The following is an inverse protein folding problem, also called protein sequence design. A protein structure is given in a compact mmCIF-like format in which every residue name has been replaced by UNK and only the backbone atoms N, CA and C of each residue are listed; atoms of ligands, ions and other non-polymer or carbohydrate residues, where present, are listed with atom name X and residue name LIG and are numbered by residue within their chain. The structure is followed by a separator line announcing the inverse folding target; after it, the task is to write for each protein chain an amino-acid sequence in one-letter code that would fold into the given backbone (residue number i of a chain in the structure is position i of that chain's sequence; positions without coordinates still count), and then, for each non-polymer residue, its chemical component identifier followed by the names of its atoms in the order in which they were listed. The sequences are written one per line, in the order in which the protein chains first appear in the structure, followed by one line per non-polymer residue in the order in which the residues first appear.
data_IF_755468078783
#
_entry.id   IF_755468078783
#
_cell.length_a   1.000
_cell.length_b   1.000
_cell.length_c   1.000
_cell.angle_alpha   90.00
_cell.angle_beta   90.00
_cell.angle_gamma   90.00
#
_symmetry.space_group_name_H-M   'P 1'
#
loop_
_entity.id
_entity.type
_entity.pdbx_description
1 polymer ?
#
# COMPACT_ATOMS: atom_id res chain seq x y z
N UNK A 1 -34.80 60.34 -6.45
CA UNK A 1 -33.22 60.76 -5.86
C UNK A 1 -33.59 59.89 -4.78
N UNK A 2 -34.90 58.96 -4.48
CA UNK A 2 -34.72 58.15 -2.77
C UNK A 2 -34.26 56.91 -3.30
N UNK A 3 -34.30 56.09 -4.57
CA UNK A 3 -33.73 54.93 -5.20
C UNK A 3 -32.38 54.26 -5.29
N UNK A 4 -32.13 55.79 -6.21
CA UNK A 4 -30.31 55.75 -6.35
C UNK A 4 -29.61 56.15 -4.85
N UNK A 5 -29.72 56.62 -3.77
CA UNK A 5 -29.24 56.49 -2.21
C UNK A 5 -29.27 55.44 -2.06
N UNK A 6 -30.80 54.51 -1.52
CA UNK A 6 -30.77 52.89 -1.28
C UNK A 6 -29.93 52.06 -2.30
N UNK A 7 -29.88 51.90 -3.67
CA UNK A 7 -28.58 51.24 -4.20
C UNK A 7 -27.28 51.56 -3.60
N UNK A 8 -27.00 52.95 -3.50
CA UNK A 8 -25.88 52.99 -3.17
C UNK A 8 -25.33 52.67 -1.61
N UNK A 9 -26.29 52.80 -0.52
CA UNK A 9 -26.25 52.21 0.68
C UNK A 9 -26.22 50.98 0.06
N UNK A 10 -26.73 50.74 -0.01
CA UNK A 10 -26.62 48.65 -0.65
C UNK A 10 -25.40 48.17 -0.83
N UNK A 11 -24.84 48.41 -1.80
CA UNK A 11 -23.66 48.41 -2.60
C UNK A 11 -22.56 48.79 -1.49
N UNK A 12 -22.76 50.27 -0.77
CA UNK A 12 -21.50 50.13 0.37
C UNK A 12 -21.72 49.19 1.10
N UNK A 13 -22.93 48.51 1.64
CA UNK A 13 -23.04 47.48 3.28
C UNK A 13 -22.62 46.45 2.33
N UNK A 14 -22.99 45.92 1.21
CA UNK A 14 -22.21 44.50 1.07
C UNK A 14 -20.68 44.83 0.69
N UNK A 15 -19.39 45.66 0.32
CA UNK A 15 -18.72 46.01 0.32
C UNK A 15 -17.86 46.14 1.72
N UNK A 16 -18.70 46.42 2.49
CA UNK A 16 -18.11 46.29 4.01
C UNK A 16 -17.60 45.02 4.55
N UNK A 17 -19.43 44.22 3.76
CA UNK A 17 -19.38 42.82 3.98
C UNK A 17 -18.13 42.31 3.79
N UNK A 18 -18.31 42.34 2.52
CA UNK A 18 -17.29 41.58 1.90
C UNK A 18 -15.62 41.52 2.22
N UNK A 19 -15.50 42.94 2.82
CA UNK A 19 -14.43 42.97 2.91
C UNK A 19 -13.54 43.38 4.64
N UNK A 20 -14.97 42.91 5.62
CA UNK A 20 -15.10 42.57 6.73
C UNK A 20 -14.84 40.44 6.44
N UNK A 21 -15.40 40.40 5.93
CA UNK A 21 -15.32 38.92 5.33
C UNK A 21 -13.98 38.75 4.69
N UNK A 22 -13.40 39.41 4.04
CA UNK A 22 -11.46 39.08 3.59
C UNK A 22 -10.81 39.47 4.88
N UNK A 23 -11.17 40.35 5.78
CA UNK A 23 -10.19 40.58 6.65
C UNK A 23 -10.69 39.63 7.65
N UNK A 24 -11.85 38.84 7.89
CA UNK A 24 -11.76 37.98 8.86
C UNK A 24 -10.98 37.00 8.26
N UNK A 25 -11.44 36.49 7.05
CA UNK A 25 -10.52 35.14 6.44
C UNK A 25 -9.40 35.33 6.71
N UNK A 26 -8.49 36.32 6.30
CA UNK A 26 -6.96 36.67 6.45
C UNK A 26 -6.57 36.51 8.48
N UNK A 27 -7.89 37.09 8.98
CA UNK A 27 -7.52 36.81 10.16
C UNK A 27 -7.26 35.05 10.74
N UNK A 28 -8.42 34.48 10.49
CA UNK A 28 -7.96 32.71 10.35
C UNK A 28 -7.03 32.24 9.87
N UNK A 29 -6.31 32.98 8.77
CA UNK A 29 -5.40 32.29 8.27
C UNK A 29 -4.29 32.44 8.69
N UNK A 30 -3.89 34.12 9.66
CA UNK A 30 -2.80 34.12 10.69
C UNK A 30 -2.85 33.52 11.86
N UNK A 31 -3.74 33.63 12.22
CA UNK A 31 -4.68 33.11 13.37
C UNK A 31 -4.23 31.23 13.96
N UNK A 32 -4.48 30.70 12.41
CA UNK A 32 -3.96 29.16 11.86
C UNK A 32 -2.70 29.50 11.61
N UNK A 33 -1.98 30.48 11.36
CA UNK A 33 0.05 29.89 11.01
C UNK A 33 0.52 30.62 12.41
N UNK A 34 -0.07 31.41 13.42
CA UNK A 34 0.30 31.48 14.48
C UNK A 34 -0.24 31.03 15.75
N UNK A 35 -1.09 30.33 15.61
CA UNK A 35 -1.23 28.89 16.18
C UNK A 35 -0.82 27.49 16.00
N UNK A 36 0.42 27.57 15.38
CA UNK A 36 1.48 26.71 14.64
C UNK A 36 2.01 25.83 16.42
N UNK A 37 1.43 25.85 16.70
CA UNK A 37 1.63 23.61 16.57
C UNK A 37 1.80 23.68 15.50
N UNK A 38 2.74 23.11 14.80
CA UNK A 38 3.48 22.25 14.92
C UNK A 38 2.73 21.04 15.44
N UNK A 39 0.98 20.75 14.83
CA UNK A 39 0.56 19.98 15.23
C UNK A 39 0.94 18.46 14.58
N UNK A 40 1.50 17.79 14.87
CA UNK A 40 2.00 16.27 13.76
C UNK A 40 1.31 15.71 12.88
N UNK A 41 0.11 16.61 13.43
CA UNK A 41 -1.38 16.08 11.66
C UNK A 41 -0.97 16.62 10.58
N UNK A 42 -0.52 17.79 10.51
CA UNK A 42 -0.31 18.91 9.25
C UNK A 42 1.31 18.34 8.37
N UNK A 43 2.25 18.19 9.25
CA UNK A 43 3.28 17.43 8.32
C UNK A 43 3.17 15.89 8.22
N UNK A 44 1.88 14.64 9.19
CA UNK A 44 1.53 13.59 8.70
C UNK A 44 0.78 13.97 7.47
N UNK A 45 -0.03 14.65 7.22
CA UNK A 45 -0.95 14.61 6.08
C UNK A 45 0.15 15.31 4.64
N UNK A 46 0.73 15.93 4.47
CA UNK A 46 2.20 16.14 3.56
C UNK A 46 2.77 14.93 3.36
N UNK A 47 3.04 14.21 4.33
CA UNK A 47 4.07 12.79 4.43
C UNK A 47 3.35 11.66 3.90
N UNK A 48 2.24 11.48 4.11
CA UNK A 48 1.25 10.75 3.37
C UNK A 48 1.34 11.20 1.72
N UNK A 49 0.88 11.87 1.04
CA UNK A 49 0.95 12.88 0.28
C UNK A 49 2.53 12.60 -0.48
N UNK A 50 3.68 12.71 -0.12
CA UNK A 50 4.63 12.65 -0.47
C UNK A 50 4.81 11.26 -0.46
N UNK A 51 5.12 10.55 0.22
CA UNK A 51 4.64 8.97 0.09
C UNK A 51 4.20 8.11 -0.95
N UNK A 52 2.96 8.64 -1.09
CA UNK A 52 1.85 8.50 -2.80
C UNK A 52 2.45 8.32 -3.75
N UNK A 53 3.19 9.94 -3.52
CA UNK A 53 3.94 9.91 -5.17
C UNK A 53 5.17 9.14 -5.13
N UNK A 54 5.87 9.02 -4.33
CA UNK A 54 7.39 8.04 -4.46
C UNK A 54 6.91 6.47 -4.53
N UNK A 55 5.71 5.66 -4.02
CA UNK A 55 6.02 4.35 -4.18
C UNK A 55 5.71 3.86 -5.81
N UNK A 56 5.49 5.05 -6.41
CA UNK A 56 4.88 4.39 -7.52
C UNK A 56 3.81 3.70 -7.97
N UNK A 57 2.82 4.12 -7.62
CA UNK A 57 1.14 3.63 -7.99
C UNK A 57 1.36 3.25 -9.15
N UNK A 58 0.10 2.99 -9.57
CA UNK A 58 -0.33 2.71 -11.14
C UNK A 58 -1.06 3.68 -11.34
N UNK A 59 -1.86 3.62 -12.32
CA UNK A 59 -2.50 5.64 -12.58
C UNK A 59 -3.67 5.02 -12.16
N UNK A 60 -4.27 4.13 -11.77
CA UNK A 60 -5.60 3.78 -11.32
C UNK A 60 -5.51 3.86 -9.93
N UNK A 61 -4.43 3.11 -8.78
CA UNK A 61 -4.20 3.43 -8.07
C UNK A 61 -3.73 4.52 -7.08
N UNK A 62 -3.26 5.69 -8.11
CA UNK A 62 -2.96 6.93 -7.09
C UNK A 62 -4.16 7.78 -7.85
N UNK A 63 -5.04 7.29 -8.70
CA UNK A 63 -6.15 8.44 -8.57
C UNK A 63 -6.97 7.62 -7.44
N UNK A 64 -7.31 6.69 -6.95
CA UNK A 64 -8.09 6.74 -5.85
C UNK A 64 -7.45 7.06 -4.56
N UNK A 65 -6.25 6.97 -4.68
CA UNK A 65 -5.40 7.71 -3.56
C UNK A 65 -5.71 8.71 -3.47
N UNK A 66 -4.84 9.82 -4.38
CA UNK A 66 -5.68 11.24 -3.99
C UNK A 66 -6.76 11.20 -4.01
N UNK A 67 -8.06 10.65 -4.50
CA UNK A 67 -9.21 10.67 -4.47
C UNK A 67 -9.84 10.64 -2.39
N UNK A 68 -9.26 9.52 -2.24
CA UNK A 68 -9.06 9.15 -0.41
C UNK A 68 -8.50 10.37 0.50
N UNK A 69 -7.02 10.61 -0.22
CA UNK A 69 -6.54 11.63 0.32
C UNK A 69 -7.42 13.12 0.50
N UNK A 70 -8.05 13.46 -0.16
CA UNK A 70 -8.65 14.23 -0.45
C UNK A 70 -10.18 14.63 0.45
N UNK A 71 -10.91 13.59 0.57
CA UNK A 71 -11.86 13.05 1.73
C UNK A 71 -10.94 12.91 2.82
N UNK A 72 -10.20 13.08 3.06
CA UNK A 72 -9.25 12.86 4.19
C UNK A 72 -8.94 14.37 5.22
N UNK A 73 -8.80 14.90 3.85
CA UNK A 73 -8.29 16.56 4.53
C UNK A 73 -9.48 17.52 4.90
N UNK A 74 -10.74 16.62 4.07
CA UNK A 74 -11.74 17.58 4.95
C UNK A 74 -12.52 16.48 6.29
N UNK A 75 -11.77 16.07 6.53
CA UNK A 75 -12.25 15.42 7.84
C UNK A 75 -11.84 15.64 9.20
N UNK A 76 -12.79 15.54 10.09
CA UNK A 76 -12.35 15.71 11.18
C UNK A 76 -11.48 14.93 11.93
N UNK A 77 -9.81 15.01 12.43
CA UNK A 77 -8.88 13.96 12.56
C UNK A 77 -9.57 12.90 13.89
N UNK A 78 -10.44 12.96 14.86
CA UNK A 78 -10.77 12.46 15.91
C UNK A 78 -12.42 11.42 15.13
N UNK A 79 -12.46 11.59 13.89
CA UNK A 79 -13.78 10.99 13.52
C UNK A 79 -13.33 9.38 13.51
N UNK A 80 -13.91 7.88 13.52
CA UNK A 80 -13.90 6.89 13.25
C UNK A 80 -13.69 6.99 11.60
N UNK A 81 -14.39 7.40 11.08
CA UNK A 81 -14.12 7.48 9.46
C UNK A 81 -12.84 7.75 9.22
N UNK A 82 -11.87 8.87 9.78
CA UNK A 82 -11.05 9.37 9.33
C UNK A 82 -9.88 8.15 9.60
N UNK A 83 -10.03 7.74 10.40
CA UNK A 83 -9.49 6.46 10.88
C UNK A 83 -9.32 4.65 10.19
N UNK A 84 -10.52 5.05 9.08
CA UNK A 84 -10.69 4.02 8.67
C UNK A 84 -9.84 4.44 7.40
N UNK A 85 -10.37 5.16 6.54
CA UNK A 85 -9.41 6.00 6.09
C UNK A 85 -7.95 5.92 5.46
N UNK A 86 -7.58 6.34 6.61
CA UNK A 86 -5.86 6.61 7.02
C UNK A 86 -5.47 5.47 7.25
N UNK A 87 -5.67 4.27 8.05
CA UNK A 87 -5.52 2.83 7.76
C UNK A 87 -5.58 2.32 6.20
N UNK A 88 -6.72 2.89 5.37
CA UNK A 88 -6.45 2.67 3.86
C UNK A 88 -5.38 3.05 3.09
N UNK A 89 -5.06 4.46 3.45
CA UNK A 89 -3.73 5.08 2.92
C UNK A 89 -2.73 4.38 3.10
N UNK A 90 -2.31 4.26 4.55
CA UNK A 90 -1.38 3.42 4.99
C UNK A 90 -0.98 2.08 4.45
N UNK A 91 -1.59 1.21 4.31
CA UNK A 91 -2.16 -0.14 3.37
C UNK A 91 -1.60 0.37 1.91
N UNK A 92 -2.24 1.37 0.92
CA UNK A 92 -1.30 1.82 0.19
C UNK A 92 -0.26 1.90 -0.15
N UNK A 93 -0.02 2.81 0.13
CA UNK A 93 1.62 3.25 0.33
C UNK A 93 2.23 2.32 0.91
N UNK A 94 2.39 1.33 2.18
CA UNK A 94 2.95 0.22 2.32
C UNK A 94 3.67 -0.62 1.26
N UNK A 95 2.39 -1.34 0.51
CA UNK A 95 2.22 -1.94 -0.43
C UNK A 95 3.16 -1.47 -1.58
N UNK A 96 4.63 -2.91 -1.99
CA UNK A 96 5.36 -2.82 -3.00
C UNK A 96 5.11 -2.70 -4.43
N UNK A 97 4.43 -1.19 -4.71
CA UNK A 97 4.42 -0.96 -6.36
C UNK A 97 5.00 -1.24 -6.99
N UNK A 98 6.21 -0.65 -7.18
CA UNK A 98 7.43 -0.42 -8.46
C UNK A 98 8.64 -1.33 -7.94
N UNK A 99 8.83 -1.39 -6.29
CA UNK A 99 9.83 -2.01 -5.96
C UNK A 99 10.09 -3.55 -6.20
N UNK A 100 11.02 -4.19 -6.75
CA UNK A 100 11.26 -5.37 -7.22
C UNK A 100 12.74 -6.03 -6.71
N UNK A 101 12.38 -7.09 -6.65
CA UNK A 101 14.06 -7.73 -5.90
C UNK A 101 14.72 -7.64 -7.22
N UNK A 102 15.90 -7.63 -7.29
CA UNK A 102 16.92 -8.40 -8.41
C UNK A 102 16.70 -9.81 -8.67
N UNK A 103 16.52 -10.40 -9.75
CA UNK A 103 16.33 -11.65 -9.38
C UNK A 103 17.73 -12.64 -10.53
N UNK A 104 18.35 -13.45 -9.45
CA UNK A 104 19.16 -14.18 -10.22
C UNK A 104 18.73 -15.39 -10.75
N UNK A 105 19.28 -15.34 -12.54
CA UNK A 105 18.98 -16.30 -13.27
C UNK A 105 19.76 -17.52 -13.42
N UNK A 106 20.54 -17.92 -12.54
CA UNK A 106 21.77 -18.87 -12.95
C UNK A 106 21.24 -20.05 -12.13
N UNK A 107 20.99 -20.93 -13.17
CA UNK A 107 20.73 -22.25 -13.00
C UNK A 107 21.75 -23.45 -12.41
N UNK A 108 23.05 -22.91 -12.05
CA UNK A 108 24.25 -23.27 -11.69
C UNK A 108 24.23 -23.20 -10.02
N UNK A 109 24.35 -22.13 -10.15
CA UNK A 109 24.28 -21.62 -8.77
C UNK A 109 23.06 -21.74 -8.08
N UNK A 110 22.10 -21.95 -8.72
CA UNK A 110 20.97 -22.55 -8.07
C UNK A 110 20.63 -24.16 -7.50
N UNK A 111 21.64 -24.83 -8.90
CA UNK A 111 21.71 -26.44 -7.86
C UNK A 111 22.87 -26.47 -6.95
N UNK A 112 23.91 -25.71 -6.77
CA UNK A 112 25.26 -25.84 -5.45
C UNK A 112 24.18 -25.39 -3.87
N UNK A 113 23.43 -24.45 -4.40
CA UNK A 113 22.68 -23.53 -3.31
C UNK A 113 21.88 -24.77 -2.61
N UNK A 114 21.00 -25.31 -3.70
CA UNK A 114 20.44 -26.54 -3.47
C UNK A 114 21.04 -28.36 -2.49
N UNK A 115 21.85 -28.34 -3.02
CA UNK A 115 23.04 -29.39 -2.99
C UNK A 115 23.36 -28.70 -1.35
N UNK A 116 23.78 -28.04 -1.15
CA UNK A 116 24.66 -27.37 0.04
C UNK A 116 23.31 -27.66 1.20
N UNK A 117 22.21 -26.63 0.88
CA UNK A 117 20.67 -27.08 1.62
C UNK A 117 20.51 -28.25 2.34
N UNK A 118 20.17 -29.28 1.38
CA UNK A 118 19.68 -30.57 1.23
C UNK A 118 20.29 -31.61 1.37
N UNK A 119 20.56 -32.76 1.53
CA UNK A 119 21.35 -34.13 1.36
C UNK A 119 20.12 -34.67 0.07
N UNK A 120 20.11 -35.28 -0.79
CA UNK A 120 19.96 -36.05 -1.28
C UNK A 120 18.72 -36.13 -2.17
N UNK A 121 17.63 -36.06 -2.42
CA UNK A 121 16.64 -36.01 -3.41
C UNK A 121 17.07 -35.63 -4.60
N UNK A 122 17.74 -36.08 -5.49
CA UNK A 122 18.29 -35.95 -6.62
C UNK A 122 17.20 -35.39 -7.90
N UNK A 123 16.45 -36.48 -7.83
CA UNK A 123 14.83 -35.97 -8.85
C UNK A 123 14.17 -34.77 -8.49
N UNK A 124 14.00 -34.50 -6.96
CA UNK A 124 13.03 -33.39 -6.78
C UNK A 124 14.00 -32.10 -7.06
N UNK A 125 15.23 -32.10 -6.77
CA UNK A 125 16.35 -30.87 -7.37
C UNK A 125 16.27 -30.61 -8.61
N UNK A 126 16.46 -31.76 -9.45
CA UNK A 126 16.34 -31.58 -10.94
C UNK A 126 15.14 -31.08 -11.19
N UNK A 127 13.92 -31.42 -10.91
CA UNK A 127 12.93 -30.91 -11.09
C UNK A 127 12.56 -29.28 -10.77
N UNK A 128 12.94 -28.70 -9.48
CA UNK A 128 12.93 -27.20 -9.16
C UNK A 128 14.02 -26.92 -10.52
N UNK A 129 15.51 -27.29 -10.62
CA UNK A 129 16.34 -26.71 -11.64
C UNK A 129 15.52 -26.48 -12.95
N UNK A 130 14.69 -27.68 -13.57
CA UNK A 130 14.02 -27.47 -14.90
C UNK A 130 13.17 -26.54 -15.24
N UNK A 131 12.46 -26.11 -13.45
CA UNK A 131 11.38 -25.23 -13.26
C UNK A 131 11.91 -23.84 -13.48
N UNK A 132 13.45 -23.87 -13.00
CA UNK A 132 13.83 -22.27 -12.85
C UNK A 132 14.18 -22.26 -14.23
N UNK A 133 14.84 -23.05 -15.09
CA UNK A 133 15.01 -23.10 -16.50
C UNK A 133 14.28 -22.35 -17.39
N UNK A 134 12.75 -22.95 -17.11
CA UNK A 134 11.56 -22.90 -17.64
C UNK A 134 11.30 -21.45 -17.53
N UNK A 135 11.42 -20.70 -16.27
CA UNK A 135 10.84 -19.55 -15.55
C UNK A 135 11.52 -18.07 -16.01
N UNK A 136 13.18 -18.82 -16.39
CA UNK A 136 14.23 -17.81 -17.03
C UNK A 136 13.72 -17.67 -18.61
N UNK A 137 13.36 -18.23 -19.48
CA UNK A 137 12.86 -18.13 -21.32
C UNK A 137 11.51 -17.45 -20.74
N UNK A 138 10.55 -17.71 -20.04
CA UNK A 138 9.22 -17.27 -20.22
C UNK A 138 9.39 -15.63 -19.26
N UNK A 139 9.06 -14.72 -19.89
CA UNK A 139 8.74 -13.51 -19.35
C UNK A 139 7.30 -13.20 -18.76
N UNK A 140 6.89 -14.35 -18.58
CA UNK A 140 5.12 -14.38 -18.37
C UNK A 140 4.63 -15.00 -17.52
N UNK A 141 3.82 -14.43 -16.19
CA UNK A 141 2.98 -15.06 -15.37
C UNK A 141 2.21 -16.58 -15.56
N UNK A 142 1.96 -16.90 -16.65
CA UNK A 142 1.01 -18.28 -16.75
C UNK A 142 2.43 -19.60 -16.53
N UNK A 143 3.67 -19.27 -15.39
CA UNK A 143 4.14 -20.54 -15.44
C UNK A 143 3.38 -20.99 -14.29
N UNK A 144 3.77 -22.43 -14.80
CA UNK A 144 3.06 -23.55 -13.53
C UNK A 144 3.34 -23.09 -11.89
N UNK A 145 2.54 -23.54 -11.01
CA UNK A 145 3.29 -23.50 -9.43
C UNK A 145 3.50 -24.72 -9.48
N UNK A 146 4.56 -24.42 -8.65
CA UNK A 146 5.50 -25.85 -8.22
C UNK A 146 4.85 -26.14 -6.82
N UNK A 147 4.02 -27.30 -6.88
CA UNK A 147 3.95 -28.05 -5.71
C UNK A 147 4.65 -29.09 -5.45
N UNK A 148 5.18 -29.29 -3.64
CA UNK A 148 5.66 -30.26 -2.96
C UNK A 148 4.63 -30.72 -1.97
N UNK A 149 4.71 -32.26 -2.51
CA UNK A 149 3.97 -33.07 -1.85
C UNK A 149 5.07 -34.38 -0.91
N UNK A 150 3.97 -34.37 -0.13
CA UNK A 150 4.81 -36.21 0.56
C UNK A 150 4.56 -36.06 2.57
N UNK A 151 5.15 -36.64 3.22
CA UNK A 151 5.44 -36.61 4.40
C UNK A 151 5.46 -35.27 5.44
N UNK A 152 5.29 -35.42 6.19
CA UNK A 152 5.27 -33.91 7.53
C UNK A 152 7.16 -34.52 7.71
N UNK A 153 7.91 -33.20 8.00
CA UNK A 153 9.04 -33.49 8.18
C UNK A 153 10.16 -33.22 7.19
N UNK A 154 9.82 -33.56 5.66
CA UNK A 154 10.62 -34.10 4.96
C UNK A 154 11.22 -32.46 3.94
N UNK A 155 11.18 -31.36 4.48
CA UNK A 155 12.03 -29.95 4.23
C UNK A 155 11.20 -29.50 3.20
N UNK A 156 10.07 -29.54 3.45
CA UNK A 156 9.26 -28.75 2.03
C UNK A 156 9.33 -27.32 2.00
N UNK A 157 9.34 -26.92 3.46
CA UNK A 157 9.34 -25.03 3.60
C UNK A 157 10.80 -24.74 3.20
N UNK A 158 11.53 -25.46 3.91
CA UNK A 158 13.15 -24.83 3.64
C UNK A 158 13.59 -25.13 2.52
N UNK A 159 13.13 -25.89 1.36
CA UNK A 159 13.21 -26.46 0.03
C UNK A 159 12.91 -25.12 -0.63
N UNK A 160 11.56 -24.90 -0.27
CA UNK A 160 10.62 -22.85 -0.84
C UNK A 160 11.96 -21.91 -0.29
N UNK A 161 12.21 -21.63 1.10
CA UNK A 161 13.84 -21.32 1.50
C UNK A 161 14.80 -21.20 0.63
N UNK A 162 15.24 -21.96 0.18
CA UNK A 162 16.56 -22.49 -0.64
C UNK A 162 16.16 -21.59 -2.26
N UNK A 163 14.85 -22.15 -2.74
CA UNK A 163 14.51 -21.85 -3.79
C UNK A 163 14.57 -20.07 -4.02
N UNK A 164 13.99 -19.43 -2.75
CA UNK A 164 14.07 -18.14 -2.36
C UNK A 164 15.60 -17.28 -2.78
N UNK A 165 15.84 -18.31 -2.29
CA UNK A 165 17.77 -17.59 -1.49
C UNK A 165 18.38 -17.66 -3.27
N UNK A 166 18.33 -18.98 -4.08
CA UNK A 166 18.56 -19.02 -5.26
C UNK A 166 18.38 -17.92 -6.22
N UNK A 167 17.47 -17.80 -5.95
CA UNK A 167 16.66 -16.71 -7.28
C UNK A 167 16.94 -15.22 -6.77
N UNK A 168 17.12 -15.40 -5.37
CA UNK A 168 17.47 -13.67 -4.62
C UNK A 168 16.51 -13.19 -4.43
N UNK A 169 14.91 -14.16 -3.99
CA UNK A 169 13.79 -13.05 -3.83
C UNK A 169 13.54 -13.52 -2.60
N UNK A 170 12.88 -12.51 -1.99
CA UNK A 170 12.48 -12.62 -0.45
C UNK A 170 11.56 -14.36 -0.20
N UNK A 171 11.83 -14.35 0.96
CA UNK A 171 11.00 -15.60 1.36
C UNK A 171 9.48 -15.13 2.44
N UNK A 172 8.36 -15.43 1.74
CA UNK A 172 7.43 -15.11 2.43
C UNK A 172 6.51 -16.81 2.73
N UNK A 173 6.15 -16.80 4.13
CA UNK A 173 5.65 -18.26 3.88
C UNK A 173 3.94 -17.40 4.90
N UNK A 174 3.36 -18.84 4.07
CA UNK A 174 1.69 -18.21 4.61
C UNK A 174 0.82 -19.78 5.07
N UNK A 175 0.59 -19.82 6.06
CA UNK A 175 -0.04 -21.41 6.21
C UNK A 175 -1.71 -21.00 5.60
N UNK A 176 -2.05 -22.23 4.82
CA UNK A 176 -3.56 -22.31 4.30
C UNK A 176 -4.12 -23.46 5.35
N UNK A 177 -3.12 -23.58 6.31
CA UNK A 177 -4.02 -25.21 7.22
C UNK A 177 -4.82 -24.17 8.41
N UNK A 178 -6.19 -24.77 8.02
CA UNK A 178 -7.56 -24.21 9.19
C UNK A 178 -8.12 -22.77 8.42
N UNK A 179 -7.42 -22.48 7.31
CA UNK A 179 -8.36 -21.18 6.48
C UNK A 179 -9.61 -22.31 5.94
N UNK A 180 -10.69 -21.27 6.33
CA UNK A 180 -11.84 -21.47 6.33
C UNK A 180 -12.61 -20.44 5.14
N UNK A 181 -12.60 -19.13 5.28
CA UNK A 181 -13.46 -17.91 4.98
C UNK A 181 -12.12 -17.23 3.89
N UNK A 182 -13.19 -17.00 2.69
CA UNK A 182 -12.28 -16.06 1.72
C UNK A 182 -11.48 -15.13 1.88
N UNK A 183 -12.25 -14.53 3.14
CA UNK A 183 -11.83 -13.10 4.10
C UNK A 183 -10.61 -13.23 4.10
N UNK A 184 -9.92 -14.59 5.13
CA UNK A 184 -8.36 -14.77 5.51
C UNK A 184 -8.05 -14.02 4.27
N UNK A 185 -8.35 -14.17 2.78
CA UNK A 185 -6.98 -14.38 1.59
C UNK A 185 -7.56 -12.74 1.21
N UNK A 186 -8.87 -12.46 0.98
CA UNK A 186 -8.93 -11.39 0.24
C UNK A 186 -8.82 -10.00 1.24
N UNK A 187 -9.17 -10.06 2.20
CA UNK A 187 -9.66 -9.07 3.21
C UNK A 187 -10.98 -9.03 3.35
N UNK A 188 -11.74 -7.83 4.07
CA UNK A 188 -12.87 -7.72 4.31
C UNK A 188 -13.53 -6.64 3.44
N UNK A 189 -14.49 -6.07 3.09
CA UNK A 189 -14.76 -4.68 2.23
C UNK A 189 -14.61 -3.76 3.67
N UNK A 190 -14.21 -2.42 3.17
CA UNK A 190 -13.81 -1.31 4.38
C UNK A 190 -15.23 -0.68 4.73
N UNK A 191 -16.07 -1.41 5.27
CA UNK A 191 -17.38 -0.80 5.75
C UNK A 191 -17.34 -0.72 7.37
N UNK A 192 -16.26 -1.67 7.99
CA UNK A 192 -16.40 -1.64 9.30
C UNK A 192 -14.96 -1.17 9.94
N UNK A 193 -15.26 -0.39 11.51
CA UNK A 193 -14.18 -0.14 12.13
C UNK A 193 -13.12 -1.54 12.04
N UNK A 194 -11.93 -2.02 12.16
CA UNK A 194 -11.57 -3.00 12.18
C UNK A 194 -11.75 -3.58 10.74
N UNK A 195 -11.71 -3.42 9.31
CA UNK A 195 -11.87 -4.05 8.09
C UNK A 195 -10.23 -4.26 7.89
N UNK A 196 -9.64 -4.98 7.66
CA UNK A 196 -8.17 -5.41 7.41
C UNK A 196 -8.16 -5.76 6.13
N UNK A 197 -6.88 -5.51 5.36
CA UNK A 197 -6.65 -6.62 4.54
C UNK A 197 -6.30 -7.68 4.13
N UNK A 198 -6.25 -8.55 3.69
CA UNK A 198 -6.16 -9.90 3.50
C UNK A 198 -4.45 -10.49 3.52
N UNK A 199 -4.42 -11.67 4.40
CA UNK A 199 -2.95 -12.22 4.46
C UNK A 199 -2.14 -12.11 2.95
N UNK A 200 -2.78 -12.09 1.92
CA UNK A 200 -1.94 -11.87 1.15
C UNK A 200 -1.08 -10.50 1.09
N UNK A 201 -1.79 -9.70 1.31
CA UNK A 201 -1.47 -7.83 1.64
C UNK A 201 -0.54 -7.81 2.41
N UNK A 202 -1.11 -7.95 3.64
CA UNK A 202 -0.37 -7.98 5.29
C UNK A 202 1.01 -8.68 4.99
N UNK A 203 0.91 -9.73 4.10
CA UNK A 203 2.73 -10.31 4.18
C UNK A 203 4.01 -9.57 3.19
N UNK A 204 3.25 -8.68 2.29
CA UNK A 204 3.61 -8.14 1.27
C UNK A 204 4.33 -7.02 1.75
N UNK A 205 4.39 -6.57 3.07
CA UNK A 205 5.19 -5.45 3.43
C UNK A 205 5.60 -5.63 4.91
#
# INVERSE_FOLDING_TARGET
MDVEKKVRDRVKKQMEKSQREYYLNEQIKAAQKELGEIGEDGDELENLEKKIHEVGMTKEALKKAKTELAKFKHMAPSSAEASVVRTYLDCLVDVPWKKKSKIKTDIKASMDILEKDHYGLEEVKERIVEYLAVQKRVKSMKAPVLCLVGPPGVGKTSLGESIARATNRKFVRMSLGGVRDESEIRGHRRTYIGSMPGKIIQKTF
#
